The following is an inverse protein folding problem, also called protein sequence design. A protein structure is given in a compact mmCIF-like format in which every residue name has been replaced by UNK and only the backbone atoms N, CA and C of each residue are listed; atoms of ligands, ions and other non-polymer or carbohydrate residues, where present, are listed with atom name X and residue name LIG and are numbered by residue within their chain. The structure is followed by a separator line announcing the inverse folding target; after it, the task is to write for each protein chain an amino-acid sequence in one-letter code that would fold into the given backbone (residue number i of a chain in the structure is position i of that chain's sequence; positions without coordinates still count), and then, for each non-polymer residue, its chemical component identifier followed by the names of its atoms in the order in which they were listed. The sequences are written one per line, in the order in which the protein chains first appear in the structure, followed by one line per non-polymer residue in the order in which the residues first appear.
data_IF_367824816861
#
_entry.id   IF_367824816861
#
_cell.length_a   1.000
_cell.length_b   1.000
_cell.length_c   1.000
_cell.angle_alpha   90.00
_cell.angle_beta   90.00
_cell.angle_gamma   90.00
#
_symmetry.space_group_name_H-M   'P 1'
#
loop_
_entity.id
_entity.type
_entity.pdbx_description
1 polymer ?
#
# COMPACT_ATOMS: atom_id res chain seq x y z
N UNK A 1 -10.27 -0.15 -20.07
CA UNK A 1 -8.61 1.22 -19.92
C UNK A 1 -9.12 1.56 -19.24
N UNK A 2 -9.23 1.61 -17.75
CA UNK A 2 -9.54 1.60 -16.53
C UNK A 2 -9.42 2.85 -16.00
N UNK A 3 -10.88 3.64 -16.01
CA UNK A 3 -10.31 5.32 -15.44
C UNK A 3 -10.03 5.13 -14.24
N UNK A 4 -9.73 3.97 -13.11
CA UNK A 4 -9.31 4.06 -12.20
C UNK A 4 -8.10 4.07 -12.88
N UNK A 5 -6.95 3.58 -13.14
CA UNK A 5 -5.67 3.92 -13.88
C UNK A 5 -5.40 5.48 -13.74
N UNK A 6 -6.18 5.82 -15.13
CA UNK A 6 -5.78 6.99 -15.20
C UNK A 6 -5.93 8.42 -14.41
N UNK A 7 -6.68 7.92 -12.85
CA UNK A 7 -6.98 9.02 -11.94
C UNK A 7 -5.83 9.20 -11.41
N UNK A 8 -5.28 7.65 -11.24
CA UNK A 8 -3.83 7.08 -10.04
C UNK A 8 -3.13 7.68 -10.96
N UNK A 9 -2.55 8.11 -12.20
CA UNK A 9 -1.66 8.64 -12.90
C UNK A 9 -1.64 10.14 -12.81
N UNK A 10 -3.02 10.65 -12.81
CA UNK A 10 -3.15 12.06 -12.22
C UNK A 10 -2.71 12.80 -11.09
N UNK A 11 -3.31 11.95 -9.93
CA UNK A 11 -2.98 11.86 -9.19
C UNK A 11 -1.17 12.03 -8.80
N UNK A 12 -0.74 11.16 -8.93
CA UNK A 12 0.41 11.24 -8.84
C UNK A 12 1.23 12.48 -9.25
N UNK A 13 0.63 13.25 -10.24
CA UNK A 13 1.55 14.29 -10.84
C UNK A 13 0.76 15.53 -10.07
N UNK A 14 0.04 15.04 -9.16
CA UNK A 14 -0.19 16.56 -7.85
C UNK A 14 0.19 16.14 -6.65
N UNK A 15 1.03 14.86 -6.25
CA UNK A 15 1.89 14.67 -4.92
C UNK A 15 2.38 16.02 -4.77
N UNK A 16 2.28 16.14 -3.38
CA UNK A 16 2.82 17.54 -2.88
C UNK A 16 3.91 17.23 -2.69
N UNK A 17 5.40 18.20 -3.20
CA UNK A 17 6.44 17.77 -2.94
C UNK A 17 7.04 18.28 -1.73
N UNK A 18 7.85 17.16 -1.10
CA UNK A 18 8.58 17.75 0.44
C UNK A 18 9.61 18.37 0.09
N UNK A 19 8.94 19.80 1.31
CA UNK A 19 9.95 21.08 1.33
C UNK A 19 10.77 21.43 2.39
N UNK A 20 10.67 20.23 3.20
CA UNK A 20 11.29 20.43 4.56
C UNK A 20 10.29 20.83 5.96
N UNK A 21 9.54 22.05 5.35
CA UNK A 21 8.43 22.64 5.92
C UNK A 21 6.75 21.89 6.13
N UNK A 22 6.75 20.84 5.38
CA UNK A 22 5.23 20.76 4.73
C UNK A 22 5.21 19.12 5.39
N UNK A 23 6.13 19.03 6.69
CA UNK A 23 5.64 17.28 6.87
C UNK A 23 4.68 16.53 7.19
N UNK A 24 3.59 17.80 8.04
CA UNK A 24 2.37 16.69 7.98
C UNK A 24 1.09 16.94 6.66
N UNK A 25 1.57 18.12 5.80
CA UNK A 25 0.41 18.08 4.53
C UNK A 25 1.28 16.58 3.50
N UNK A 26 2.27 16.72 3.52
CA UNK A 26 3.09 15.45 2.65
C UNK A 26 3.04 14.22 3.24
N UNK A 27 3.22 13.93 4.50
CA UNK A 27 2.95 12.57 5.41
C UNK A 27 1.92 12.41 5.15
N UNK A 28 0.41 13.31 5.51
CA UNK A 28 -0.85 12.36 4.95
C UNK A 28 -1.31 12.49 3.68
N UNK A 29 -0.81 12.80 2.73
CA UNK A 29 -1.09 12.55 1.53
C UNK A 29 -0.18 11.03 1.04
N UNK A 30 0.95 11.04 1.55
CA UNK A 30 1.29 9.61 1.19
C UNK A 30 0.70 8.87 2.18
N UNK A 31 0.07 8.82 2.95
CA UNK A 31 -0.80 8.07 3.64
C UNK A 31 -1.98 7.63 2.93
N UNK A 32 -2.64 8.79 2.84
CA UNK A 32 -4.03 8.71 2.27
C UNK A 32 -3.88 7.66 0.87
N UNK A 33 -2.46 7.82 0.04
CA UNK A 33 -2.20 7.27 -1.34
C UNK A 33 -2.12 5.67 -1.06
N UNK A 34 -1.40 5.53 -0.27
CA UNK A 34 -1.12 4.25 0.34
C UNK A 34 -2.26 3.31 0.38
N UNK A 35 -3.10 4.08 1.76
CA UNK A 35 -4.61 3.68 2.58
C UNK A 35 -5.23 3.11 0.60
N UNK A 36 -5.59 4.35 -0.49
CA UNK A 36 -6.33 4.03 -1.52
C UNK A 36 -5.60 2.77 -2.09
N UNK A 37 -4.21 2.45 -2.55
CA UNK A 37 -3.64 1.77 -3.04
C UNK A 37 -3.46 0.18 -2.44
N UNK A 38 -4.08 0.04 -1.08
CA UNK A 38 -3.84 -1.09 0.01
C UNK A 38 -2.66 -1.24 0.59
N UNK A 39 -1.54 -0.56 0.23
CA UNK A 39 -0.23 -0.81 0.30
C UNK A 39 0.28 -0.58 1.85
N UNK A 40 -0.64 0.45 2.74
CA UNK A 40 -0.59 -0.03 3.97
C UNK A 40 -0.12 -0.72 4.44
N UNK A 41 -0.38 -2.18 4.48
CA UNK A 41 -0.06 -3.07 5.13
C UNK A 41 1.31 -4.01 4.78
N UNK A 42 1.18 -4.14 4.08
CA UNK A 42 2.96 -4.62 3.35
C UNK A 42 3.76 -3.40 3.60
N UNK A 43 3.76 -2.07 3.15
CA UNK A 43 4.84 -1.10 4.00
C UNK A 43 4.90 -1.07 5.19
N UNK A 44 3.53 -1.04 5.58
CA UNK A 44 4.05 -0.73 7.40
C UNK A 44 3.79 -2.29 8.33
N UNK A 45 4.13 -3.25 7.88
CA UNK A 45 4.50 -4.33 8.35
C UNK A 45 5.26 -4.79 7.92
N UNK A 46 6.62 -5.05 9.15
CA UNK A 46 7.94 -5.04 8.24
C UNK A 46 8.01 -6.45 8.72
N UNK A 47 7.41 -7.32 8.90
CA UNK A 47 7.51 -8.68 9.55
C UNK A 47 6.76 -9.59 8.11
N UNK A 48 7.56 -10.45 7.45
CA UNK A 48 7.10 -11.02 6.33
C UNK A 48 5.88 -12.08 7.08
N UNK A 49 4.60 -12.58 7.00
CA UNK A 49 3.40 -13.09 7.67
C UNK A 49 4.30 -14.42 7.22
N UNK A 50 3.99 -15.32 8.01
CA UNK A 50 4.76 -16.73 8.43
C UNK A 50 3.84 -17.38 7.50
N UNK A 51 4.59 -18.59 6.67
CA UNK A 51 3.85 -18.94 5.23
C UNK A 51 2.73 -19.99 5.76
N UNK A 52 1.69 -19.38 5.03
CA UNK A 52 0.44 -20.44 5.34
C UNK A 52 0.71 -21.89 4.97
N UNK A 53 -0.03 -22.64 6.10
CA UNK A 53 0.54 -24.11 6.48
C UNK A 53 -1.45 -24.79 6.36
N UNK A 54 -1.74 -25.79 6.17
CA UNK A 54 -2.33 -26.29 6.03
C UNK A 54 -3.49 -26.31 7.73
N UNK A 55 -2.89 -26.06 8.16
CA UNK A 55 -3.36 -25.81 10.08
C UNK A 55 -3.68 -24.31 10.74
N UNK A 56 -3.50 -23.41 9.48
CA UNK A 56 -3.20 -21.92 9.34
C UNK A 56 -4.75 -21.65 9.48
N UNK A 57 -5.56 -20.57 10.16
CA UNK A 57 -6.48 -20.17 10.70
C UNK A 57 -6.70 -19.22 9.35
N UNK A 58 -8.29 -19.43 8.84
CA UNK A 58 -8.66 -18.69 7.78
C UNK A 58 -8.25 -16.85 7.85
N UNK A 59 -7.99 -16.34 8.81
CA UNK A 59 -7.39 -15.07 9.60
C UNK A 59 -5.78 -14.78 9.00
N UNK A 60 -5.03 -15.75 8.88
CA UNK A 60 -3.87 -16.06 9.01
C UNK A 60 -3.55 -16.09 7.52
N UNK A 61 -4.39 -16.45 6.87
CA UNK A 61 -4.51 -17.02 4.86
C UNK A 61 -5.05 -15.61 4.39
N UNK A 62 -5.96 -14.85 4.91
CA UNK A 62 -6.17 -13.50 4.28
C UNK A 62 -5.22 -12.36 4.91
N UNK A 63 -4.77 -12.38 6.05
CA UNK A 63 -3.27 -11.93 5.93
C UNK A 63 -2.51 -11.86 5.44
N UNK A 64 -1.82 -12.93 5.05
CA UNK A 64 -0.70 -13.79 3.59
C UNK A 64 -0.99 -12.90 2.47
N UNK A 65 -2.35 -13.31 2.17
CA UNK A 65 -2.88 -12.83 0.83
C UNK A 65 -2.67 -11.42 0.41
N UNK A 66 -3.41 -10.42 1.78
CA UNK A 66 -2.91 -9.10 1.65
C UNK A 66 -1.67 -8.58 1.71
N UNK A 67 -1.13 -9.32 2.24
CA UNK A 67 0.47 -8.94 2.34
C UNK A 67 1.21 -9.31 0.79
N UNK A 68 1.07 -10.31 0.12
CA UNK A 68 1.34 -10.71 -1.11
C UNK A 68 1.10 -10.54 -2.26
N UNK A 69 -0.25 -9.48 -2.26
CA UNK A 69 -1.26 -8.82 -3.04
C UNK A 69 0.02 -7.06 -3.09
N UNK A 70 0.16 -6.87 -1.58
CA UNK A 70 0.69 -5.72 -1.46
C UNK A 70 2.46 -5.63 -2.18
N UNK A 71 2.90 -6.62 -1.62
CA UNK A 71 4.51 -6.78 -2.39
C UNK A 71 4.83 -6.75 -3.75
N UNK A 72 3.28 -7.46 -4.17
CA UNK A 72 3.63 -7.54 -5.89
C UNK A 72 3.42 -6.10 -6.72
N UNK A 73 2.68 -5.59 -5.37
CA UNK A 73 2.44 -3.65 -6.24
C UNK A 73 3.48 -3.15 -6.18
N UNK A 74 4.32 -3.79 -5.19
CA UNK A 74 5.39 -2.73 -4.64
C UNK A 74 6.80 -2.91 -5.76
N UNK A 75 6.58 -4.15 -6.17
CA UNK A 75 8.02 -4.45 -7.43
C UNK A 75 8.03 -4.29 -8.40
N UNK A 76 6.50 -3.78 -9.42
CA UNK A 76 6.46 -3.66 -10.39
C UNK A 76 6.52 -2.01 -10.79
#
# INVERSE_FOLDING_TARGET
MDNASSSLFTSANSMVKFNGLNYEEWSEQIRFSLDVMSLDQAILTDEEPAAITNESSELEKSRYETWERSNRLCLN
#
